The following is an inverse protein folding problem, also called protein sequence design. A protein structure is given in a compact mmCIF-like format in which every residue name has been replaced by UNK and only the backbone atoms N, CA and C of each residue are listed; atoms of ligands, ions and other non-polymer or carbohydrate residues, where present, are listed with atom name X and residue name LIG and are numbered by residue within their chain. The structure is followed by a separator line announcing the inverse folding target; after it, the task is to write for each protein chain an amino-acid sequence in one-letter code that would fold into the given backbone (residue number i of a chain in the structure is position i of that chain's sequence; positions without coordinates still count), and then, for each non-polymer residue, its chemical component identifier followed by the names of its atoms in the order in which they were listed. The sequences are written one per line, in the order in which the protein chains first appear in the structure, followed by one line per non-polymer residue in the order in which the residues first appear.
data_IF_623363225569
#
_entry.id   IF_623363225569
#
_cell.length_a   1.000
_cell.length_b   1.000
_cell.length_c   1.000
_cell.angle_alpha   90.00
_cell.angle_beta   90.00
_cell.angle_gamma   90.00
#
_symmetry.space_group_name_H-M   'P 1'
#
loop_
_entity.id
_entity.type
_entity.pdbx_description
1 polymer ?
#
# COMPACT_ATOMS: atom_id res chain seq x y z
N UNK A 1 -1.05 1.37 4.04
CA UNK A 1 -0.01 1.35 4.96
C UNK A 1 0.66 3.24 4.50
N UNK A 2 0.65 3.94 4.88
CA UNK A 2 1.37 4.95 3.98
C UNK A 2 2.84 4.98 4.52
N UNK A 3 3.78 5.74 3.92
CA UNK A 3 5.07 5.76 4.64
C UNK A 3 5.13 6.46 5.93
N UNK A 4 3.87 6.87 6.36
CA UNK A 4 3.90 7.97 7.51
C UNK A 4 3.37 7.27 9.00
N UNK A 5 2.66 5.75 8.36
CA UNK A 5 2.54 4.99 9.43
C UNK A 5 3.31 3.81 9.57
N UNK A 6 4.14 3.49 8.09
CA UNK A 6 5.16 2.73 8.87
C UNK A 6 6.28 3.14 9.21
N UNK A 7 6.72 4.66 9.16
CA UNK A 7 7.77 4.93 10.29
C UNK A 7 7.51 5.07 11.62
N UNK A 8 6.24 5.13 12.23
CA UNK A 8 5.70 5.15 13.45
C UNK A 8 5.66 3.43 13.82
N UNK A 9 5.47 2.76 13.34
CA UNK A 9 5.29 1.20 13.61
C UNK A 9 6.85 1.28 13.97
N UNK A 10 8.13 1.47 12.69
CA UNK A 10 9.42 1.32 13.10
C UNK A 10 10.02 2.36 13.95
N UNK A 11 9.62 3.23 14.53
CA UNK A 11 9.72 3.86 15.89
C UNK A 11 9.39 2.88 17.01
N UNK A 12 8.24 3.08 17.11
CA UNK A 12 7.87 2.45 18.38
C UNK A 12 8.51 0.72 18.23
N UNK A 13 8.60 0.09 17.60
CA UNK A 13 9.59 -1.03 17.47
C UNK A 13 11.48 -1.25 18.18
N UNK A 14 11.68 0.11 17.46
CA UNK A 14 12.94 0.73 18.22
C UNK A 14 12.71 1.25 19.67
N UNK A 15 11.78 1.90 20.07
CA UNK A 15 12.10 2.33 21.28
C UNK A 15 11.93 1.08 21.98
N UNK A 16 10.88 -0.49 22.08
CA UNK A 16 10.94 -1.36 22.71
C UNK A 16 12.04 -1.77 22.74
N UNK A 17 13.14 -1.86 21.48
CA UNK A 17 14.26 -2.52 21.54
C UNK A 17 15.34 -1.65 22.59
N UNK A 18 14.99 -0.37 22.68
CA UNK A 18 15.80 0.16 23.55
C UNK A 18 15.34 0.34 24.64
N UNK A 19 14.19 0.04 25.09
CA UNK A 19 14.19 -0.85 26.49
C UNK A 19 14.72 -1.60 27.24
N UNK A 20 14.55 -2.75 25.95
CA UNK A 20 15.21 -3.48 26.48
C UNK A 20 16.47 -3.98 26.82
N UNK A 21 17.20 -3.06 25.56
CA UNK A 21 18.70 -3.18 25.65
C UNK A 21 19.24 -2.73 27.15
N UNK A 22 18.17 -1.41 27.70
CA UNK A 22 19.10 -0.66 29.02
C UNK A 22 18.09 -1.95 30.14
N UNK A 23 17.59 -2.81 29.92
CA UNK A 23 16.85 -3.50 31.05
C UNK A 23 18.14 -4.97 31.02
N UNK A 24 19.14 -5.40 29.96
CA UNK A 24 20.08 -6.43 29.66
C UNK A 24 21.30 -5.11 30.14
N UNK A 25 21.26 -3.84 30.17
CA UNK A 25 22.66 -2.96 30.49
C UNK A 25 22.60 -3.07 32.37
N UNK A 26 21.28 -2.74 32.67
CA UNK A 26 21.20 -2.42 34.11
C UNK A 26 21.34 -4.32 35.13
N UNK A 27 20.81 -5.23 33.84
CA UNK A 27 21.31 -6.60 34.77
C UNK A 27 22.45 -7.05 34.77
N UNK A 28 23.57 -6.87 33.41
CA UNK A 28 24.67 -6.72 33.36
C UNK A 28 25.79 -5.99 34.79
N UNK A 29 25.34 -5.10 34.93
CA UNK A 29 25.30 -4.28 35.48
C UNK A 29 25.76 -4.88 37.18
N UNK A 30 24.35 -5.32 37.34
CA UNK A 30 23.96 -6.13 39.20
C UNK A 30 24.90 -7.03 38.66
N UNK A 31 25.28 -8.47 37.96
CA UNK A 31 25.75 -9.11 37.81
C UNK A 31 27.79 -8.97 37.59
N UNK A 32 27.60 -7.49 37.00
CA UNK A 32 29.18 -6.85 37.72
C UNK A 32 29.79 -6.39 38.87
N UNK A 33 28.77 -6.40 39.73
CA UNK A 33 28.84 -5.72 41.06
C UNK A 33 29.49 -6.73 42.30
N UNK A 34 29.15 -8.27 41.54
CA UNK A 34 29.39 -9.19 42.56
C UNK A 34 29.25 -9.31 43.98
N UNK A 35 27.17 -8.27 44.48
CA UNK A 35 26.99 -8.47 45.20
C UNK A 35 26.26 -9.50 45.13
N UNK A 36 25.57 -10.45 44.32
CA UNK A 36 25.14 -11.21 43.70
C UNK A 36 25.07 -12.80 43.96
N UNK A 37 24.21 -13.87 44.44
CA UNK A 37 24.80 -15.14 45.10
C UNK A 37 24.88 -15.81 43.50
N UNK A 38 25.10 -17.27 43.14
CA UNK A 38 25.39 -17.76 42.54
C UNK A 38 23.77 -18.10 41.45
N UNK A 39 22.99 -18.41 42.46
CA UNK A 39 21.79 -18.43 41.71
C UNK A 39 21.00 -17.19 41.14
N UNK A 40 20.83 -16.04 41.80
CA UNK A 40 20.53 -14.94 41.28
C UNK A 40 21.33 -14.99 39.68
N UNK A 41 22.50 -14.61 39.94
CA UNK A 41 23.31 -14.76 38.76
C UNK A 41 22.68 -15.82 37.91
N UNK A 42 22.27 -16.96 37.77
CA UNK A 42 21.98 -17.43 36.88
C UNK A 42 20.39 -16.70 36.06
N UNK A 43 19.56 -16.52 37.30
CA UNK A 43 18.56 -15.91 36.85
C UNK A 43 18.46 -14.98 35.90
N UNK A 44 19.85 -13.62 36.30
CA UNK A 44 19.56 -12.73 35.44
C UNK A 44 20.39 -12.88 34.16
N UNK A 45 21.38 -13.83 33.71
CA UNK A 45 21.42 -14.65 32.66
C UNK A 45 20.47 -15.23 31.64
N UNK A 46 19.53 -16.16 32.61
CA UNK A 46 18.71 -16.44 31.77
C UNK A 46 17.64 -15.33 31.59
N UNK A 47 17.72 -14.54 31.63
CA UNK A 47 16.38 -13.50 31.50
C UNK A 47 17.51 -12.56 30.27
N UNK A 48 18.30 -12.12 30.31
CA UNK A 48 19.58 -11.63 29.53
C UNK A 48 19.34 -12.58 28.29
N UNK A 49 19.77 -13.23 28.33
CA UNK A 49 19.38 -14.65 27.11
C UNK A 49 17.88 -14.40 26.50
N UNK A 50 16.98 -14.48 27.26
CA UNK A 50 15.38 -14.14 26.80
C UNK A 50 15.30 -12.76 26.30
N UNK A 51 15.80 -11.80 26.84
CA UNK A 51 15.83 -9.83 26.36
C UNK A 51 16.25 -10.57 24.92
N UNK A 52 17.38 -10.74 24.88
CA UNK A 52 18.12 -10.64 23.71
C UNK A 52 17.55 -11.55 22.83
N UNK A 53 17.29 -12.42 22.70
CA UNK A 53 16.16 -13.49 21.53
C UNK A 53 15.23 -12.52 21.06
N UNK A 54 14.45 -11.80 22.40
CA UNK A 54 13.37 -11.02 21.85
C UNK A 54 13.63 -9.76 21.47
N UNK A 55 14.79 -9.50 21.45
CA UNK A 55 15.15 -8.17 21.02
C UNK A 55 15.50 -8.48 19.37
N UNK A 56 16.35 -9.80 18.81
CA UNK A 56 16.20 -10.26 17.62
C UNK A 56 15.38 -10.40 16.72
N UNK A 57 14.20 -11.17 18.02
CA UNK A 57 12.72 -11.23 16.69
C UNK A 57 12.44 -9.94 16.09
N UNK A 58 12.49 -8.48 17.22
CA UNK A 58 12.24 -7.20 16.91
C UNK A 58 12.67 -6.54 15.60
N UNK A 59 13.93 -6.60 15.94
CA UNK A 59 15.27 -6.60 14.84
C UNK A 59 14.88 -7.00 13.49
N UNK A 60 14.25 -8.11 13.24
CA UNK A 60 13.39 -8.80 12.08
C UNK A 60 12.87 -8.40 11.59
N UNK A 61 11.85 -7.70 12.51
CA UNK A 61 10.76 -6.91 12.34
C UNK A 61 10.60 -5.51 11.76
N UNK A 62 12.03 -5.17 12.19
CA UNK A 62 11.96 -3.31 11.71
C UNK A 62 12.67 -3.86 10.60
N UNK A 63 13.50 -4.51 10.42
CA UNK A 63 14.16 -4.68 8.79
C UNK A 63 13.33 -4.97 8.04
N UNK A 64 12.01 -5.46 7.81
CA UNK A 64 10.69 -5.87 7.34
C UNK A 64 9.87 -4.48 7.36
N UNK A 65 10.33 -3.50 8.07
CA UNK A 65 9.18 -2.58 7.97
C UNK A 65 9.91 -1.61 7.24
N UNK A 66 11.69 -1.43 7.47
CA UNK A 66 12.43 -0.47 7.00
C UNK A 66 12.64 -0.63 5.16
N UNK A 67 12.42 -2.09 4.67
CA UNK A 67 12.07 -2.67 3.19
C UNK A 67 11.13 -1.87 2.81
N UNK A 68 10.13 -2.76 3.71
CA UNK A 68 8.70 -2.12 2.89
C UNK A 68 8.48 -0.23 2.79
N UNK A 69 8.70 0.39 4.12
CA UNK A 69 9.15 1.69 3.39
C UNK A 69 10.17 2.47 2.73
N UNK A 70 11.39 1.69 2.23
CA UNK A 70 11.85 1.97 1.24
C UNK A 70 11.03 1.71 -0.18
N UNK A 71 10.01 0.80 -0.35
CA UNK A 71 9.34 0.37 -1.50
C UNK A 71 8.80 1.85 -1.43
N UNK A 72 8.04 1.79 0.01
CA UNK A 72 7.03 3.10 -0.67
C UNK A 72 7.05 4.35 -1.07
N UNK A 73 8.70 5.22 -0.07
CA UNK A 73 9.46 6.43 -0.54
C UNK A 73 9.43 6.21 -2.21
N UNK A 74 9.99 4.77 -2.76
CA UNK A 74 10.22 4.74 -3.89
C UNK A 74 9.39 5.17 -4.81
N UNK A 75 8.10 4.27 -4.22
CA UNK A 75 6.65 4.67 -5.42
C UNK A 75 6.43 6.21 -5.50
N UNK A 76 6.43 6.79 -3.78
CA UNK A 76 5.95 8.38 -3.87
C UNK A 76 6.95 9.11 -4.67
N UNK A 77 8.20 8.31 -4.91
CA UNK A 77 9.12 9.39 -5.98
C UNK A 77 8.63 9.46 -7.49
N UNK A 78 8.65 8.02 -8.04
CA UNK A 78 8.14 7.93 -9.14
C UNK A 78 6.74 8.42 -9.51
N UNK A 79 5.76 8.58 -8.39
CA UNK A 79 4.90 9.06 -8.90
C UNK A 79 4.98 10.76 -8.71
N UNK A 80 5.74 11.20 -8.32
CA UNK A 80 6.30 12.81 -8.11
C UNK A 80 6.95 13.45 -9.49
N UNK A 81 7.76 11.98 -9.96
CA UNK A 81 9.50 12.47 -11.08
C UNK A 81 9.12 11.97 -12.36
N UNK A 82 8.72 10.79 -12.47
CA UNK A 82 8.74 10.03 -13.35
C UNK A 82 7.70 9.53 -14.29
N UNK A 83 6.32 10.11 -13.55
CA UNK A 83 5.05 9.70 -14.01
C UNK A 83 4.45 10.51 -15.59
N UNK A 84 4.30 10.61 -16.72
CA UNK A 84 3.96 11.53 -17.30
C UNK A 84 2.68 11.77 -17.26
N UNK A 85 2.78 13.33 -17.84
CA UNK A 85 1.24 13.87 -17.66
C UNK A 85 0.10 13.14 -18.16
N UNK A 86 0.23 12.46 -19.18
CA UNK A 86 -1.23 11.75 -19.75
C UNK A 86 -1.44 10.22 -18.86
N UNK A 87 -0.47 9.95 -18.03
CA UNK A 87 -0.82 8.70 -17.03
C UNK A 87 -1.30 9.53 -15.65
N UNK A 88 -0.97 10.68 -15.58
CA UNK A 88 -1.79 11.66 -14.42
C UNK A 88 -3.03 12.12 -15.11
N UNK A 89 -3.55 12.14 -16.50
CA UNK A 89 -5.02 12.25 -16.47
C UNK A 89 -5.62 11.55 -16.54
N UNK A 90 -4.97 10.13 -16.96
CA UNK A 90 -5.67 8.70 -16.43
C UNK A 90 -6.01 8.56 -15.19
N UNK A 91 -4.94 8.65 -14.63
CA UNK A 91 -5.37 8.72 -13.00
C UNK A 91 -6.71 9.51 -12.56
N UNK A 92 -5.98 10.44 -12.68
CA UNK A 92 -7.62 11.87 -12.34
C UNK A 92 -9.10 11.48 -12.51
N UNK A 93 -9.31 10.89 -14.04
CA UNK A 93 -10.64 10.60 -14.95
C UNK A 93 -10.72 9.32 -14.04
N UNK A 94 -10.04 8.16 -13.98
CA UNK A 94 -10.25 6.91 -13.17
C UNK A 94 -10.90 7.25 -11.66
N UNK A 95 -10.38 8.52 -10.95
CA UNK A 95 -10.99 8.38 -9.70
C UNK A 95 -12.07 9.19 -9.26
N UNK A 96 -12.48 10.40 -10.31
CA UNK A 96 -13.72 10.93 -10.84
C UNK A 96 -14.64 10.47 -11.33
N UNK A 97 -14.29 9.13 -11.87
CA UNK A 97 -15.38 7.97 -12.56
C UNK A 97 -15.66 6.99 -11.43
N UNK A 98 -14.77 6.58 -10.29
CA UNK A 98 -14.92 5.48 -9.92
C UNK A 98 -15.54 6.11 -8.43
N UNK A 99 -15.07 7.19 -8.10
CA UNK A 99 -15.89 8.32 -6.87
C UNK A 99 -18.07 8.03 -7.64
N UNK A 100 -18.00 9.01 -8.76
CA UNK A 100 -19.64 8.94 -9.30
C UNK A 100 -19.57 7.08 -9.02
N UNK A 101 -19.56 6.13 -9.32
CA UNK A 101 -19.74 4.84 -9.05
C UNK A 101 -20.30 4.42 -7.78
N UNK A 102 -19.25 4.78 -6.90
CA UNK A 102 -19.11 4.16 -5.48
C UNK A 102 -20.01 4.93 -4.83
N UNK A 103 -20.18 6.38 -4.74
CA UNK A 103 -21.25 7.33 -4.53
C UNK A 103 -22.77 6.92 -4.95
N UNK A 104 -23.31 6.61 -6.00
CA UNK A 104 -24.34 5.84 -6.73
C UNK A 104 -24.69 4.68 -5.71
N UNK A 105 -23.81 3.98 -5.86
CA UNK A 105 -23.55 2.35 -5.70
C UNK A 105 -24.05 2.50 -3.73
N UNK A 106 -23.59 3.46 -3.07
CA UNK A 106 -23.31 3.65 -1.36
C UNK A 106 -24.87 4.11 -1.23
N UNK A 107 -25.37 4.91 -2.20
CA UNK A 107 -26.29 5.33 -2.22
C UNK A 107 -27.65 4.47 -2.12
N UNK A 108 -27.72 3.51 -3.32
CA UNK A 108 -28.48 2.30 -3.97
C UNK A 108 -28.41 1.64 -2.37
N UNK A 109 -27.40 0.96 -1.90
CA UNK A 109 -27.10 -0.10 -0.47
C UNK A 109 -28.53 0.98 0.48
N UNK A 110 -28.22 1.67 0.63
CA UNK A 110 -28.79 2.46 1.77
C UNK A 110 -30.21 2.14 1.60
N UNK A 111 -30.91 2.76 0.09
CA UNK A 111 -32.37 2.55 0.26
C UNK A 111 -32.32 1.08 0.22
N UNK A 112 -31.89 -0.11 -0.39
CA UNK A 112 -32.14 -0.87 -0.39
C UNK A 112 -32.22 -1.08 1.59
N UNK A 113 -31.27 -0.95 2.41
CA UNK A 113 -30.53 -1.40 3.88
C UNK A 113 -32.32 -1.23 4.80
N UNK A 114 -32.98 -0.04 3.94
CA UNK A 114 -33.75 1.40 4.85
C UNK A 114 -35.29 0.18 4.66
N UNK A 115 -35.46 -0.19 2.97
CA UNK A 115 -36.14 -1.21 2.82
C UNK A 115 -36.56 -2.57 3.55
N UNK A 116 -34.88 -3.23 3.82
CA UNK A 116 -34.80 -5.10 3.63
C UNK A 116 -34.97 -4.76 5.25
N UNK A 117 -34.13 -3.92 5.78
CA UNK A 117 -33.63 -3.90 7.42
C UNK A 117 -32.05 -4.96 7.11
N UNK A 118 -31.72 -5.14 8.54
CA UNK A 118 -30.57 -6.10 8.72
C UNK A 118 -30.05 -7.17 7.90
N UNK A 119 -31.38 -8.22 8.36
CA UNK A 119 -31.28 -9.43 8.17
C UNK A 119 -30.90 -9.83 6.47
N UNK A 120 -32.41 -9.49 5.55
CA UNK A 120 -32.45 -10.17 4.31
C UNK A 120 -31.73 -8.93 3.57
N UNK A 121 -30.90 -7.53 3.76
CA UNK A 121 -30.17 -6.82 3.73
C UNK A 121 -28.49 -7.23 3.86
N UNK A 122 -28.26 -8.35 5.03
CA UNK A 122 -26.87 -9.22 4.96
C UNK A 122 -27.55 -10.08 3.81
N UNK A 123 -28.35 -11.09 3.58
CA UNK A 123 -28.37 -12.05 3.14
C UNK A 123 -28.57 -11.90 1.56
N UNK A 124 -28.63 -10.50 0.69
CA UNK A 124 -28.80 -10.53 -0.34
C UNK A 124 -27.09 -9.66 -0.98
N UNK A 125 -26.42 -8.85 0.09
CA UNK A 125 -24.99 -8.22 -0.26
C UNK A 125 -24.03 -8.39 0.89
N UNK A 126 -24.20 -9.85 1.40
CA UNK A 126 -23.10 -9.72 2.24
C UNK A 126 -22.66 -8.72 3.20
N UNK A 127 -21.80 -9.23 4.16
CA UNK A 127 -21.01 -8.11 5.10
C UNK A 127 -20.71 -7.16 4.35
N UNK A 128 -19.69 -7.44 3.26
CA UNK A 128 -18.81 -6.14 2.34
C UNK A 128 -19.57 -5.03 2.13
N UNK A 129 -21.26 -5.36 1.62
CA UNK A 129 -22.08 -4.50 1.46
C UNK A 129 -22.09 -3.80 2.21
N UNK A 130 -22.74 -4.06 3.69
CA UNK A 130 -22.81 -3.30 4.84
C UNK A 130 -21.92 -2.52 5.34
N UNK A 131 -20.99 -2.98 5.09
CA UNK A 131 -19.48 -2.37 5.56
C UNK A 131 -19.01 -1.50 4.93
N UNK A 132 -19.39 -1.22 3.09
CA UNK A 132 -19.09 -0.43 2.41
C UNK A 132 -20.62 0.76 2.23
N UNK A 133 -21.88 0.46 2.21
CA UNK A 133 -22.77 1.30 2.93
C UNK A 133 -22.26 2.36 3.47
N UNK A 134 -21.26 2.35 5.24
CA UNK A 134 -20.89 3.08 6.37
C UNK A 134 -20.14 3.86 6.05
N UNK A 135 -19.40 3.78 4.98
CA UNK A 135 -18.36 4.66 4.71
C UNK A 135 -18.30 5.97 4.34
N UNK A 136 -17.40 6.88 4.93
CA UNK A 136 -17.78 8.37 4.64
C UNK A 136 -17.39 8.28 3.30
N UNK A 137 -17.77 9.64 2.25
CA UNK A 137 -17.51 10.12 1.27
C UNK A 137 -15.75 10.16 1.27
N UNK A 138 -15.24 10.59 2.13
CA UNK A 138 -13.56 10.90 2.69
C UNK A 138 -12.79 9.74 2.49
N UNK A 139 -13.47 8.65 3.00
CA UNK A 139 -12.88 7.14 2.68
C UNK A 139 -13.23 6.47 1.53
N UNK A 140 -14.17 7.24 0.87
CA UNK A 140 -14.32 6.74 -0.57
C UNK A 140 -13.16 7.05 -1.30
N UNK A 141 -13.29 8.20 -1.46
CA UNK A 141 -11.77 9.45 -2.70
C UNK A 141 -10.92 8.93 -2.13
N UNK A 142 -10.46 8.33 -0.24
CA UNK A 142 -8.99 8.33 -0.56
C UNK A 142 -8.80 6.38 -0.98
N UNK A 143 -10.03 6.04 -0.55
CA UNK A 143 -9.78 4.61 -1.49
C UNK A 143 -9.47 4.23 -2.86
N UNK A 144 -10.28 5.05 -3.41
CA UNK A 144 -10.20 5.57 -5.12
C UNK A 144 -8.73 5.46 -5.44
N UNK A 145 -8.65 6.94 -4.78
CA UNK A 145 -6.97 7.52 -5.46
C UNK A 145 -5.93 7.00 -5.00
N UNK A 146 -5.91 5.68 -4.30
CA UNK A 146 -5.02 4.52 -3.28
C UNK A 146 -4.73 3.78 -4.42
N UNK A 147 -6.41 3.20 -5.02
CA UNK A 147 -6.51 2.29 -5.70
C UNK A 147 -6.10 2.91 -7.44
N UNK A 148 -6.15 3.96 -7.86
CA UNK A 148 -5.52 4.60 -8.58
C UNK A 148 -4.27 4.40 -9.32
N UNK A 149 -3.39 5.37 -8.14
CA UNK A 149 -1.86 5.27 -7.71
C UNK A 149 -1.46 3.74 -8.46
N UNK A 150 -2.08 3.08 -7.52
CA UNK A 150 -1.25 1.54 -7.47
C UNK A 150 -0.90 1.35 -8.71
N UNK A 151 -2.15 1.72 -9.67
CA UNK A 151 -2.76 1.00 -11.26
C UNK A 151 -1.84 1.89 -11.59
N UNK A 152 -1.42 2.90 -11.61
CA UNK A 152 -0.46 4.05 -12.47
C UNK A 152 0.83 3.49 -12.15
N UNK A 153 1.18 3.10 -11.41
CA UNK A 153 2.78 2.14 -10.72
C UNK A 153 3.14 1.22 -10.88
N UNK A 154 2.02 0.42 -11.03
CA UNK A 154 1.99 -1.12 -11.50
C UNK A 154 2.53 -0.87 -13.38
N UNK A 155 1.40 -0.22 -13.96
CA UNK A 155 1.90 0.30 -15.42
C UNK A 155 2.57 0.94 -15.61
N UNK A 156 3.54 1.90 -14.79
CA UNK A 156 4.72 2.05 -14.98
C UNK A 156 5.84 1.54 -14.73
N UNK A 157 5.63 0.76 -14.30
CA UNK A 157 6.61 -0.79 -13.67
C UNK A 157 7.36 -1.82 -14.86
N UNK A 158 5.65 -2.38 -15.73
CA UNK A 158 5.64 -3.13 -16.33
C UNK A 158 5.68 -2.07 -18.08
N UNK A 159 6.12 -1.02 -18.15
CA UNK A 159 6.79 -0.17 -19.18
C UNK A 159 8.06 -0.21 -18.92
N UNK A 160 8.70 0.20 -17.88
CA UNK A 160 10.23 -0.15 -17.41
C UNK A 160 11.08 -1.10 -17.78
N UNK A 161 9.64 -2.49 -17.52
CA UNK A 161 10.70 -3.63 -17.91
C UNK A 161 10.78 -3.83 -19.15
N UNK A 162 10.37 -3.22 -19.58
CA UNK A 162 10.78 -3.58 -21.03
C UNK A 162 11.94 -2.23 -21.68
N UNK A 163 11.54 -1.20 -21.39
CA UNK A 163 11.94 -0.05 -21.81
C UNK A 163 13.38 0.42 -21.38
N UNK A 164 13.48 -0.42 -19.83
CA UNK A 164 14.29 0.23 -19.11
C UNK A 164 14.19 1.60 -18.32
N UNK A 165 15.56 2.32 -18.01
CA UNK A 165 15.22 3.47 -18.53
C UNK A 165 14.64 4.42 -19.25
N UNK A 166 13.64 4.94 -19.03
CA UNK A 166 12.88 5.83 -19.94
C UNK A 166 13.12 6.93 -20.21
N UNK A 167 13.17 7.26 -21.99
CA UNK A 167 13.90 8.72 -22.46
C UNK A 167 12.98 9.37 -23.14
N UNK A 168 11.79 8.32 -23.32
CA UNK A 168 11.05 9.56 -24.02
C UNK A 168 9.26 8.87 -23.97
N UNK A 169 8.37 10.06 -23.73
CA UNK A 169 6.78 9.64 -23.24
C UNK A 169 6.28 10.29 -24.11
N UNK A 170 6.83 10.84 -25.33
CA UNK A 170 5.76 11.99 -26.32
C UNK A 170 5.17 10.74 -26.72
N UNK A 171 5.19 9.61 -27.02
CA UNK A 171 4.51 8.47 -27.78
C UNK A 171 3.07 8.14 -27.36
N UNK A 172 3.50 8.61 -25.66
CA UNK A 172 1.86 7.99 -25.00
C UNK A 172 0.94 9.07 -24.82
N UNK A 173 -0.20 8.42 -25.25
CA UNK A 173 -1.38 9.81 -25.14
C UNK A 173 -2.67 8.98 -24.20
N UNK A 174 -3.53 9.56 -23.84
CA UNK A 174 -4.59 9.34 -22.80
C UNK A 174 -6.18 9.98 -23.62
N UNK A 175 -6.58 9.13 -23.77
CA UNK A 175 -7.99 10.03 -24.89
C UNK A 175 -8.89 8.97 -24.64
N UNK A 176 -10.13 9.60 -24.76
CA UNK A 176 -11.67 8.88 -24.74
C UNK A 176 -11.50 7.66 -23.57
N UNK A 177 -10.76 7.58 -22.25
CA UNK A 177 -10.57 6.68 -21.56
C UNK A 177 -9.55 5.83 -21.72
N UNK A 178 -8.97 5.58 -23.04
CA UNK A 178 -7.95 4.85 -23.71
C UNK A 178 -6.23 5.24 -23.11
N UNK A 179 -5.54 4.76 -23.03
CA UNK A 179 -3.93 5.47 -22.73
C UNK A 179 -3.31 4.06 -23.87
N UNK A 180 -2.82 4.44 -25.28
CA UNK A 180 -2.58 4.64 -26.12
C UNK A 180 -1.28 5.17 -26.68
N UNK A 181 0.13 3.86 -26.78
CA UNK A 181 1.00 4.70 -27.80
C UNK A 181 2.10 3.78 -27.50
N UNK A 182 3.32 4.48 -27.85
CA UNK A 182 4.89 3.56 -27.82
C UNK A 182 5.81 4.60 -27.01
N UNK A 183 6.17 3.65 -26.16
CA UNK A 183 7.10 4.45 -24.77
C UNK A 183 8.50 3.73 -25.46
N UNK A 184 9.40 5.08 -25.49
CA UNK A 184 10.94 4.48 -25.58
C UNK A 184 11.96 4.91 -25.13
N UNK A 185 12.96 3.87 -24.09
CA UNK A 185 14.03 3.73 -23.37
C UNK A 185 15.09 2.98 -23.53
N UNK A 186 15.51 3.05 -22.72
CA UNK A 186 17.44 2.84 -23.13
C UNK A 186 17.41 1.26 -23.82
N UNK A 187 16.52 0.74 -23.20
CA UNK A 187 16.26 -0.71 -23.34
C UNK A 187 15.52 -1.41 -24.73
N UNK A 188 14.52 -0.64 -25.00
CA UNK A 188 13.98 -0.87 -25.86
C UNK A 188 12.26 -0.07 -26.03
N UNK A 189 11.63 -0.45 -26.79
CA UNK A 189 10.22 0.43 -27.13
C UNK A 189 9.26 -0.78 -26.59
N UNK A 190 8.04 -0.13 -25.67
CA UNK A 190 6.98 -0.64 -25.46
C UNK A 190 5.63 -0.09 -25.86
N UNK A 191 4.73 -0.80 -26.85
CA UNK A 191 3.45 -0.54 -26.99
C UNK A 191 2.15 -0.55 -25.70
N UNK A 192 2.07 0.16 -25.40
CA UNK A 192 0.81 0.46 -24.58
C UNK A 192 -0.66 0.62 -25.11
N UNK A 193 -1.74 -0.19 -24.83
CA UNK A 193 -2.76 -0.47 -25.70
C UNK A 193 -3.87 -0.39 -23.96
N UNK A 194 -4.84 -0.09 -23.74
CA UNK A 194 -5.33 -0.01 -23.08
C UNK A 194 -7.41 -0.26 -23.47
N UNK A 195 -8.42 0.11 -22.76
CA UNK A 195 -9.73 -0.65 -22.93
C UNK A 195 -9.76 -0.03 -21.60
N UNK A 196 -11.37 0.73 -21.33
CA UNK A 196 -12.47 0.53 -20.27
C UNK A 196 -12.90 -0.24 -20.44
N UNK A 197 -13.21 -0.92 -19.29
CA UNK A 197 -14.35 -2.18 -19.20
C UNK A 197 -14.88 -2.28 -18.40
N UNK A 198 -16.18 -2.54 -17.85
CA UNK A 198 -16.92 -2.22 -16.97
C UNK A 198 -18.12 -0.66 -17.27
N UNK A 199 -18.60 -0.71 -15.76
CA UNK A 199 -19.42 0.25 -15.56
C UNK A 199 -20.92 -0.30 -15.67
N UNK A 200 -21.09 -1.59 -16.02
CA UNK A 200 -22.70 -1.21 -15.89
C UNK A 200 -23.23 -2.57 -15.20
N UNK A 201 -23.83 -2.12 -14.05
CA UNK A 201 -24.77 -2.93 -12.80
C UNK A 201 -23.81 -3.96 -11.81
N UNK A 202 -22.94 -4.64 -12.29
CA UNK A 202 -22.04 -5.46 -11.31
C UNK A 202 -21.00 -5.59 -10.87
N UNK A 203 -19.72 -4.59 -11.68
CA UNK A 203 -18.90 -4.82 -11.88
C UNK A 203 -18.16 -2.80 -12.01
N UNK A 204 -17.76 -2.32 -10.99
CA UNK A 204 -16.77 -1.14 -11.06
C UNK A 204 -16.37 -0.68 -12.50
N UNK A 205 -16.08 0.07 -12.87
CA UNK A 205 -14.87 0.49 -13.90
C UNK A 205 -14.01 0.21 -14.08
N UNK A 206 -13.12 -0.75 -14.51
CA UNK A 206 -11.57 -1.08 -14.47
C UNK A 206 -11.10 -1.00 -16.24
N UNK A 207 -9.74 -1.18 -16.13
CA UNK A 207 -8.78 -0.63 -17.30
C UNK A 207 -8.36 -1.67 -17.48
N UNK A 208 -8.13 -2.59 -18.38
CA UNK A 208 -7.51 -4.05 -18.60
C UNK A 208 -5.97 -2.79 -20.04
N UNK A 209 -5.40 -3.03 -19.61
CA UNK A 209 -3.71 -2.93 -19.61
C UNK A 209 -3.35 -3.93 -20.91
N UNK A 210 -2.50 -4.30 -21.93
CA UNK A 210 -1.97 -4.96 -22.31
C UNK A 210 -0.51 -3.76 -22.89
N UNK A 211 0.99 -4.11 -22.53
CA UNK A 211 2.02 -3.83 -22.55
C UNK A 211 2.98 -4.58 -22.92
N UNK A 212 3.49 -4.40 -24.27
CA UNK A 212 4.63 -5.66 -25.14
C UNK A 212 5.13 -5.13 -25.83
N UNK A 213 6.79 -5.59 -25.78
CA UNK A 213 7.66 -5.62 -26.76
C UNK A 213 7.01 -4.65 -28.41
N UNK A 214 8.10 -3.71 -28.63
CA UNK A 214 7.92 -3.90 -30.47
C UNK A 214 10.01 -4.25 -31.14
#
# INVERSE_FOLDING_TARGET
MTSYEIKIRIQKANEKIQKKTATITKKETWISSGKKDEYEIKWLQEDISRLTREIAETQKTVEKYEKQLAGELERERVLLTEIPESMKQMQIELVERWNGYDFERRASLKAEYDELGYKEFIKKNKHTGYEFMRLSNLEIIENNEKSAKALIIDLFYRIRHITGEVTDWTGIRFSGGALNGIVTGKEGRAKVESILAGGYNIQRLHVRVLVHSV
#
